data_IF_549723721690
#
_entry.id   IF_549723721690
#
_cell.length_a   1.000
_cell.length_b   1.000
_cell.length_c   1.000
_cell.angle_alpha   90.00
_cell.angle_beta   90.00
_cell.angle_gamma   90.00
#
_symmetry.space_group_name_H-M   'P 1'
#
loop_
_entity.id
_entity.type
_entity.pdbx_description
1 polymer ?
#
# COMPACT_ATOMS: atom_id res chain seq x y z
N UNK A 1 -8.19 13.49 11.74
CA UNK A 1 -7.61 11.97 12.37
C UNK A 1 -9.33 11.48 12.95
N UNK A 2 -10.11 13.15 13.90
CA UNK A 2 -10.99 12.85 14.26
C UNK A 2 -12.22 12.49 13.37
N UNK A 3 -12.54 12.58 11.76
CA UNK A 3 -13.59 11.94 11.55
C UNK A 3 -13.27 10.69 10.82
N UNK A 4 -12.01 9.89 11.31
CA UNK A 4 -12.13 8.51 11.05
C UNK A 4 -12.20 7.67 12.45
N UNK A 5 -12.10 8.17 13.36
CA UNK A 5 -12.23 7.45 14.24
C UNK A 5 -13.86 7.56 14.95
N UNK A 6 -14.24 8.36 14.57
CA UNK A 6 -15.86 9.13 14.04
C UNK A 6 -16.54 7.99 13.39
N UNK A 7 -16.45 7.49 12.84
CA UNK A 7 -16.30 6.32 11.46
C UNK A 7 -16.54 5.05 11.74
N UNK A 8 -14.95 4.71 12.35
CA UNK A 8 -14.43 3.42 12.75
C UNK A 8 -14.37 2.97 14.08
N UNK A 9 -14.71 3.95 15.02
CA UNK A 9 -14.73 3.86 16.26
C UNK A 9 -13.16 3.74 16.64
N UNK A 10 -12.60 2.80 17.76
CA UNK A 10 -11.29 2.47 18.32
C UNK A 10 -10.79 1.42 18.80
N UNK A 11 -12.16 0.27 18.87
CA UNK A 11 -12.43 -1.16 18.94
C UNK A 11 -12.14 -1.60 17.67
N UNK A 12 -10.91 -2.11 16.95
CA UNK A 12 -10.70 -3.00 15.89
C UNK A 12 -10.88 -4.30 16.07
N UNK A 13 -11.65 -4.81 16.82
CA UNK A 13 -12.04 -6.29 17.00
C UNK A 13 -13.40 -6.67 16.42
N UNK A 14 -14.08 -5.50 16.08
CA UNK A 14 -15.30 -5.19 14.72
C UNK A 14 -14.88 -6.17 13.28
N UNK A 15 -13.64 -5.84 13.14
CA UNK A 15 -12.45 -6.19 11.64
C UNK A 15 -11.69 -7.22 12.07
N UNK A 16 -12.00 -8.73 12.30
CA UNK A 16 -11.14 -10.12 12.65
C UNK A 16 -9.77 -10.26 11.62
N UNK A 17 -9.54 -9.26 10.74
CA UNK A 17 -8.15 -9.18 10.21
C UNK A 17 -8.43 -8.04 9.54
N UNK A 18 -7.15 -7.02 8.96
CA UNK A 18 -6.99 -6.00 8.52
C UNK A 18 -7.92 -6.32 7.03
N UNK A 19 -7.98 -7.04 6.57
CA UNK A 19 -8.63 -7.70 5.03
C UNK A 19 -9.90 -7.35 5.15
N UNK A 20 -10.45 -7.46 6.47
CA UNK A 20 -11.92 -7.10 6.41
C UNK A 20 -11.94 -5.34 6.27
N UNK A 21 -11.44 -4.77 7.54
CA UNK A 21 -11.18 -3.50 7.41
C UNK A 21 -10.95 -2.83 5.83
N UNK A 22 -10.08 -2.93 5.20
CA UNK A 22 -9.55 -2.39 4.25
C UNK A 22 -10.70 -2.60 3.18
N UNK A 23 -11.26 -4.25 3.15
CA UNK A 23 -12.92 -4.03 2.11
C UNK A 23 -13.95 -3.30 2.90
N UNK A 24 -14.21 -2.67 3.80
CA UNK A 24 -15.06 -2.65 4.40
C UNK A 24 -15.11 -0.49 4.12
N UNK A 25 -13.70 -0.21 3.91
CA UNK A 25 -13.51 0.87 3.23
C UNK A 25 -13.45 1.25 1.86
N UNK A 26 -13.90 -0.09 1.04
CA UNK A 26 -13.91 0.13 0.07
C UNK A 26 -12.41 0.48 -0.83
N UNK A 27 -11.32 0.08 -0.31
CA UNK A 27 -9.97 0.72 -0.44
C UNK A 27 -9.03 -0.73 -1.38
N UNK A 28 -9.63 -1.99 -1.03
CA UNK A 28 -9.23 -3.28 -1.48
C UNK A 28 -9.79 -3.52 -3.08
N UNK A 29 -9.54 -4.04 -4.30
CA UNK A 29 -10.04 -4.31 -5.16
C UNK A 29 -11.03 -5.06 -4.51
N UNK A 30 -12.17 -5.02 -5.46
CA UNK A 30 -13.62 -6.16 -5.66
C UNK A 30 -13.28 -6.76 -6.99
N UNK A 31 -13.18 -8.04 -6.73
CA UNK A 31 -13.10 -9.43 -7.40
C UNK A 31 -14.73 -9.49 -7.97
N UNK A 32 -14.94 -9.35 -9.04
CA UNK A 32 -16.00 -10.27 -9.52
C UNK A 32 -15.87 -11.11 -10.09
N UNK A 33 -16.21 -12.52 -9.68
CA UNK A 33 -15.73 -13.76 -10.41
C UNK A 33 -16.94 -14.69 -10.25
N UNK A 34 -17.39 -15.28 -11.47
CA UNK A 34 -18.33 -15.90 -11.70
C UNK A 34 -17.60 -17.65 -12.97
N UNK A 35 -18.10 -18.67 -12.40
CA UNK A 35 -17.68 -19.83 -13.59
C UNK A 35 -15.82 -19.81 -12.71
N UNK A 36 -15.26 -19.86 -11.98
CA UNK A 36 -14.12 -19.75 -11.18
C UNK A 36 -13.34 -18.47 -12.29
N UNK A 37 -13.73 -17.55 -12.99
CA UNK A 37 -12.82 -16.66 -13.78
C UNK A 37 -13.10 -14.82 -13.11
N UNK A 38 -11.99 -14.36 -12.70
CA UNK A 38 -12.26 -13.22 -12.68
C UNK A 38 -13.00 -12.44 -13.78
N UNK A 39 -14.14 -11.93 -13.77
CA UNK A 39 -14.36 -10.65 -14.55
C UNK A 39 -13.63 -9.78 -14.74
N UNK A 40 -13.81 -9.00 -13.25
CA UNK A 40 -13.48 -7.61 -12.95
C UNK A 40 -12.90 -7.32 -11.36
N UNK A 41 -11.61 -6.37 -11.42
CA UNK A 41 -10.90 -6.16 -10.38
C UNK A 41 -10.59 -5.04 -9.86
N UNK A 42 -11.89 -3.81 -10.25
CA UNK A 42 -11.88 -2.91 -9.87
C UNK A 42 -12.15 -2.43 -8.35
N UNK A 43 -11.54 -1.00 -8.31
CA UNK A 43 -11.79 -0.42 -6.78
C UNK A 43 -13.60 -0.22 -6.70
N UNK A 44 -14.12 -0.33 -6.00
CA UNK A 44 -15.83 -0.54 -5.95
C UNK A 44 -15.31 1.50 -5.53
N UNK A 45 -16.54 2.25 -6.11
CA UNK A 45 -17.04 3.58 -5.49
C UNK A 45 -17.32 3.48 -4.31
N UNK A 46 -17.17 4.48 -3.55
CA UNK A 46 -17.36 4.84 -2.44
C UNK A 46 -17.98 5.47 -1.78
N UNK A 47 -19.44 5.91 -0.32
CA UNK A 47 -19.41 7.51 -0.36
C UNK A 47 -18.86 6.84 1.38
N UNK A 48 -18.26 6.14 1.86
CA UNK A 48 -17.50 6.07 3.04
C UNK A 48 -16.66 7.33 3.21
N UNK A 49 -16.78 7.76 4.14
CA UNK A 49 -15.87 8.95 4.63
C UNK A 49 -14.93 9.14 5.33
N UNK A 50 -14.89 8.04 5.85
CA UNK A 50 -13.11 7.34 6.13
C UNK A 50 -12.58 7.29 5.35
N UNK A 51 -13.32 6.69 4.09
CA UNK A 51 -12.37 6.02 2.75
C UNK A 51 -11.48 7.35 2.16
N UNK A 52 -12.77 8.44 2.41
CA UNK A 52 -12.06 9.45 1.41
C UNK A 52 -10.99 10.43 2.49
N UNK A 53 -11.41 10.19 3.60
CA UNK A 53 -10.19 11.06 4.94
C UNK A 53 -8.92 10.27 4.81
N UNK A 54 -9.03 8.77 4.40
CA UNK A 54 -7.77 7.87 3.77
C UNK A 54 -7.14 8.44 2.43
N UNK A 55 -8.15 8.86 1.12
CA UNK A 55 -7.41 9.54 0.47
C UNK A 55 -7.14 10.78 -0.14
N UNK A 56 -7.22 11.94 0.85
CA UNK A 56 -7.17 12.94 1.48
C UNK A 56 -5.79 12.62 2.07
N UNK A 57 -5.46 11.85 3.01
CA UNK A 57 -4.58 11.16 3.56
C UNK A 57 -3.28 10.72 2.76
N UNK A 58 -3.62 10.13 2.00
CA UNK A 58 -2.39 9.81 0.30
C UNK A 58 -2.13 10.80 -0.10
N UNK A 59 -2.81 12.14 -0.74
CA UNK A 59 -2.61 13.07 -1.13
C UNK A 59 -1.62 13.88 -1.03
N UNK A 60 -1.43 14.24 0.42
CA UNK A 60 -0.99 15.02 1.60
C UNK A 60 0.07 14.51 1.54
N UNK A 61 0.72 13.10 2.16
CA UNK A 61 1.91 12.81 1.72
C UNK A 61 2.65 12.56 0.47
N UNK A 62 1.50 12.80 -0.63
CA UNK A 62 2.82 12.76 -1.85
C UNK A 62 3.96 13.82 -2.17
N UNK A 63 4.24 14.30 -1.15
CA UNK A 63 5.49 15.43 -1.74
C UNK A 63 6.44 15.08 -0.33
N UNK A 64 6.10 14.32 0.49
CA UNK A 64 6.70 14.34 1.83
C UNK A 64 7.98 13.42 1.73
N UNK A 65 8.98 13.51 2.13
CA UNK A 65 10.12 12.63 2.54
C UNK A 65 9.80 11.60 3.51
N UNK A 66 8.73 11.19 3.33
CA UNK A 66 8.24 9.64 4.14
C UNK A 66 8.25 8.55 3.16
N UNK A 67 8.61 7.08 4.33
CA UNK A 67 8.66 5.90 3.69
C UNK A 67 7.09 6.04 2.76
N UNK A 68 6.00 6.46 3.41
CA UNK A 68 4.31 6.92 2.37
C UNK A 68 4.47 7.21 1.39
N UNK A 69 5.28 8.79 1.11
CA UNK A 69 5.16 9.66 0.19
C UNK A 69 6.87 9.26 -1.10
N UNK A 70 7.55 8.20 -0.52
CA UNK A 70 7.97 7.40 -1.41
C UNK A 70 7.82 6.28 -2.12
N UNK A 71 6.60 5.52 -1.35
CA UNK A 71 5.54 4.76 -1.34
C UNK A 71 4.47 5.69 -3.12
N UNK A 72 4.00 6.36 -2.37
CA UNK A 72 3.11 7.11 -3.72
C UNK A 72 4.19 7.39 -4.70
N UNK A 73 4.85 8.09 -5.03
CA UNK A 73 5.59 8.70 -6.05
C UNK A 73 6.05 7.47 -6.51
N UNK A 74 6.53 6.27 -6.52
CA UNK A 74 6.83 4.98 -6.74
C UNK A 74 5.65 4.46 -7.29
N UNK A 75 4.12 4.09 -7.07
CA UNK A 75 2.82 3.84 -7.78
C UNK A 75 2.68 4.40 -8.85
N UNK A 76 2.63 6.01 -8.35
CA UNK A 76 2.39 6.87 -9.71
C UNK A 76 2.83 6.78 -10.55
N UNK A 77 4.61 6.18 -10.78
CA UNK A 77 4.97 5.87 -11.67
C UNK A 77 4.41 4.82 -12.04
N UNK A 78 4.33 3.73 -11.18
CA UNK A 78 4.39 2.07 -12.18
C UNK A 78 2.73 2.21 -12.23
N UNK A 79 1.95 3.02 -12.51
CA UNK A 79 0.42 2.45 -12.66
C UNK A 79 0.22 4.01 -13.60
N UNK A 80 1.01 4.88 -13.94
CA UNK A 80 1.16 6.06 -15.02
C UNK A 80 -0.09 7.14 -14.33
N UNK A 81 -0.50 6.72 -13.24
CA UNK A 81 -1.46 7.74 -12.58
C UNK A 81 -2.00 8.29 -11.62
N UNK A 82 -1.88 9.32 -10.79
CA UNK A 82 -2.35 9.84 -9.74
C UNK A 82 -3.15 9.14 -8.77
N UNK A 83 -4.30 8.65 -9.62
CA UNK A 83 -5.70 7.93 -8.59
C UNK A 83 -5.51 6.76 -8.79
N UNK A 84 -4.72 6.55 -9.27
CA UNK A 84 -4.19 4.61 -8.21
C UNK A 84 -3.03 4.74 -7.91
N UNK A 85 -2.58 5.81 -7.42
CA UNK A 85 -1.41 5.82 -6.35
C UNK A 85 -2.04 6.37 -5.06
N UNK A 86 -3.23 7.76 -4.96
CA UNK A 86 -4.00 7.37 -3.73
C UNK A 86 -4.20 6.33 -3.23
N UNK A 87 -5.16 5.66 -4.23
CA UNK A 87 -6.04 4.19 -3.37
C UNK A 87 -4.94 3.25 -3.16
N UNK A 88 -3.86 3.49 -3.59
CA UNK A 88 -3.00 2.43 -3.02
C UNK A 88 -2.45 2.63 -2.23
N UNK A 89 -2.31 3.85 -2.05
CA UNK A 89 -1.88 4.48 -0.77
C UNK A 89 -2.50 4.97 0.49
N UNK A 90 -3.54 4.80 0.22
CA UNK A 90 -4.65 5.66 1.10
C UNK A 90 -4.87 3.86 1.53
N UNK A 91 -4.98 2.77 1.19
CA UNK A 91 -5.32 1.44 1.63
C UNK A 91 -3.83 1.14 2.12
N UNK A 92 -2.71 1.43 1.79
CA UNK A 92 -1.71 1.16 2.87
C UNK A 92 -1.32 2.02 4.28
N UNK A 93 -1.71 3.27 4.07
CA UNK A 93 -2.35 3.77 5.81
C UNK A 93 -3.27 3.19 6.25
N UNK A 94 -4.51 2.99 5.95
CA UNK A 94 -5.31 1.94 6.36
C UNK A 94 -4.70 0.69 7.37
N UNK A 95 -4.28 0.11 6.48
CA UNK A 95 -3.55 -0.79 7.34
C UNK A 95 -3.13 -0.58 7.99
N UNK A 96 -1.74 0.32 8.01
CA UNK A 96 -1.42 0.91 9.41
C UNK A 96 -1.86 1.51 10.21
N UNK A 97 -2.81 1.97 10.17
CA UNK A 97 -4.06 2.87 11.13
C UNK A 97 -4.66 1.19 11.92
N UNK A 98 -5.17 0.14 11.35
CA UNK A 98 -5.83 -0.79 11.78
C UNK A 98 -4.65 -1.55 12.70
N UNK A 99 -3.58 -1.94 12.59
CA UNK A 99 -2.64 -2.09 13.40
C UNK A 99 -2.31 -1.38 14.59
N UNK A 100 -2.02 0.31 14.56
CA UNK A 100 -1.94 0.98 15.57
C UNK A 100 -2.93 0.94 15.88
N UNK A 101 -4.12 0.58 16.36
CA UNK A 101 -5.56 0.69 17.09
C UNK A 101 -5.27 -0.37 17.35
N UNK A 102 -5.19 -1.56 16.53
CA UNK A 102 -5.36 -2.99 17.19
C UNK A 102 -4.22 -3.41 18.22
N UNK A 103 -2.96 -2.92 18.09
CA UNK A 103 -2.16 -3.39 18.85
C UNK A 103 -1.42 -1.99 19.78
N UNK A 104 -2.15 -1.27 19.96
CA UNK A 104 -2.22 0.41 20.69
C UNK A 104 -0.36 1.16 20.48
N UNK A 105 -0.02 0.88 19.15
CA UNK A 105 1.58 0.79 18.81
C UNK A 105 1.29 2.07 18.07
N UNK A 106 2.24 3.06 18.11
CA UNK A 106 2.60 4.46 17.75
C UNK A 106 3.44 3.85 16.37
N UNK A 107 2.78 4.27 15.21
CA UNK A 107 3.75 4.22 14.03
C UNK A 107 4.68 5.33 14.08
N UNK A 108 5.86 4.63 13.71
CA UNK A 108 7.43 5.61 13.70
C UNK A 108 7.54 5.50 12.28
N UNK A 109 7.51 6.50 11.33
CA UNK A 109 8.12 6.61 9.95
C UNK A 109 9.51 6.07 9.91
N UNK A 110 9.95 5.08 8.96
CA UNK A 110 11.02 4.74 8.81
C UNK A 110 11.96 5.51 8.14
N UNK A 111 11.01 6.18 7.42
CA UNK A 111 11.99 7.38 6.45
C UNK A 111 11.75 6.80 4.91
N UNK A 112 12.44 7.80 3.90
CA UNK A 112 11.82 7.68 2.31
C UNK A 112 13.37 6.69 2.19
N UNK A 113 14.45 6.92 3.09
CA UNK A 113 15.87 6.19 2.33
C UNK A 113 15.58 4.89 2.89
N UNK A 114 15.04 4.31 3.83
CA UNK A 114 15.21 3.11 4.62
C UNK A 114 14.31 2.22 3.73
N UNK A 115 13.04 2.90 2.72
CA UNK A 115 11.82 2.33 2.25
C UNK A 115 12.73 2.10 0.93
N UNK A 116 13.27 3.30 0.28
CA UNK A 116 14.13 2.89 -0.86
C UNK A 116 15.48 1.69 -1.11
N UNK A 117 15.68 1.45 0.22
CA UNK A 117 16.85 0.34 0.23
C UNK A 117 16.02 -0.81 0.43
N UNK A 118 14.85 -1.15 0.99
CA UNK A 118 14.16 -1.97 1.15
C UNK A 118 13.38 -2.85 0.01
N UNK A 119 13.03 -1.70 -1.06
CA UNK A 119 12.72 -1.42 -2.22
C UNK A 119 13.56 -1.94 -3.37
N UNK A 120 14.71 -1.82 -3.20
CA UNK A 120 16.16 -2.27 -3.65
C UNK A 120 16.22 -3.59 -3.63
N UNK A 121 16.67 -3.83 -2.35
CA UNK A 121 16.93 -5.23 -1.85
C UNK A 121 15.53 -6.78 -2.57
N UNK A 122 14.36 -6.19 -2.47
CA UNK A 122 13.24 -6.99 -3.09
C UNK A 122 13.80 -6.93 -4.55
N UNK A 123 13.63 -5.58 -4.94
CA UNK A 123 14.10 -5.58 -6.80
C UNK A 123 15.53 -7.00 -6.94
N UNK A 124 16.64 -6.76 -6.25
CA UNK A 124 17.87 -7.84 -6.62
C UNK A 124 16.93 -8.94 -6.03
N UNK A 125 15.83 -9.10 -5.12
CA UNK A 125 16.28 -11.07 -4.72
C UNK A 125 15.06 -11.48 -5.66
N UNK A 126 14.05 -10.58 -6.07
CA UNK A 126 13.41 -11.02 -7.21
C UNK A 126 13.70 -11.17 -8.96
N UNK A 127 14.42 -10.41 -9.25
CA UNK A 127 15.48 -10.22 -10.38
C UNK A 127 16.41 -11.95 -9.98
N UNK A 128 16.88 -11.99 -8.65
CA UNK A 128 17.98 -13.02 -8.18
C UNK A 128 16.64 -14.22 -8.83
N UNK A 129 15.61 -13.99 -8.07
CA UNK A 129 15.31 -15.81 -8.76
C UNK A 129 14.47 -15.78 -9.87
N UNK A 130 14.20 -15.06 -10.97
CA UNK A 130 13.74 -14.70 -11.90
C UNK A 130 15.06 -15.48 -13.03
N UNK A 131 16.48 -15.00 -12.80
CA UNK A 131 17.03 -15.64 -13.23
C UNK A 131 17.32 -17.04 -13.51
N UNK A 132 17.49 -17.52 -11.81
CA UNK A 132 17.28 -18.99 -11.46
C UNK A 132 16.14 -19.94 -12.42
N UNK A 133 14.97 -18.93 -12.26
CA UNK A 133 14.25 -19.74 -13.19
C UNK A 133 14.48 -20.24 -14.60
N UNK A 134 15.08 -19.20 -15.61
CA UNK A 134 15.94 -19.42 -16.48
C UNK A 134 17.10 -19.98 -16.86
N UNK A 135 17.35 -20.48 -15.76
CA UNK A 135 18.85 -21.49 -15.57
C UNK A 135 20.39 -20.31 -15.67
N UNK A 136 19.55 -18.85 -15.28
CA UNK A 136 20.71 -17.84 -14.97
C UNK A 136 21.08 -17.47 -13.97
N UNK A 137 22.60 -17.31 -13.62
CA UNK A 137 22.81 -16.58 -12.45
C UNK A 137 22.81 -14.93 -12.31
N UNK A 138 22.65 -14.42 -11.49
CA UNK A 138 22.82 -12.52 -11.77
C UNK A 138 24.38 -12.54 -10.83
N UNK A 139 25.24 -11.97 -11.97
CA UNK A 139 26.36 -11.94 -11.42
C UNK A 139 26.56 -10.08 -11.30
N UNK A 140 26.79 -9.30 -9.82
CA UNK A 140 27.03 -8.25 -9.55
C UNK A 140 28.24 -7.63 -10.56
N UNK A 141 27.67 -6.76 -11.69
CA UNK A 141 29.43 -5.65 -12.20
C UNK A 141 29.86 -5.20 -10.87
N UNK A 142 31.13 -5.42 -11.11
CA UNK A 142 31.96 -4.88 -9.76
C UNK A 142 32.21 -3.10 -10.74
N UNK A 143 32.02 -2.33 -9.93
CA UNK A 143 32.42 -0.82 -10.48
C UNK A 143 31.26 0.14 -10.98
N UNK A 144 30.32 -0.07 -10.50
CA UNK A 144 29.24 0.46 -10.99
C UNK A 144 29.00 1.65 -10.39
N UNK A 145 30.01 2.72 -10.05
CA UNK A 145 29.65 3.77 -9.21
C UNK A 145 28.39 4.48 -9.79
N UNK A 146 27.06 4.75 -9.09
CA UNK A 146 25.89 5.63 -9.65
C UNK A 146 26.25 7.15 -9.13
#
# INVERSE_FOLDING_TARGET
VQQIISETGTDMSKFPTVKHFTSWLTLAPHNDISGGKVLSSKTQKSKNRAAQAFRMAAQSVSRSNSAQGAFYRRMRVKHGGGAKATTATAHKIARIFYFMLKHQQEYKDPGQAYYEQKYQERTVKNLKRKAKALGMELIPIQGVSR
#
